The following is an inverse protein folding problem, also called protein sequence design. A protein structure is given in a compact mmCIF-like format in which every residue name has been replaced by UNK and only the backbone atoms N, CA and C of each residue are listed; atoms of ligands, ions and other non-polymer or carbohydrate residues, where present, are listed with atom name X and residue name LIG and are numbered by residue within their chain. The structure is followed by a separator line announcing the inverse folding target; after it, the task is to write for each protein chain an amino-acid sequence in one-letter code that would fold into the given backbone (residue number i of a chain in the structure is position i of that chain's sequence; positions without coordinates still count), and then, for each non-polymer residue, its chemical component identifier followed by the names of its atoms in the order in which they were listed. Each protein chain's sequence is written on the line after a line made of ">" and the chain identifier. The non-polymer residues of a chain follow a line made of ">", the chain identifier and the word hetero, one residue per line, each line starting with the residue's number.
data_IF_366943912640
#
_entry.id   IF_366943912640
#
_cell.length_a   1.000
_cell.length_b   1.000
_cell.length_c   1.000
_cell.angle_alpha   90.00
_cell.angle_beta   90.00
_cell.angle_gamma   90.00
#
_symmetry.space_group_name_H-M   'P 1'
#
loop_
_entity.id
_entity.type
_entity.pdbx_description
1 polymer ?
#
# COMPACT_ATOMS: atom_id res chain seq x y z
N UNK A 1 -17.75 -62.52 6.79
CA UNK A 1 -17.47 -60.93 6.28
C UNK A 1 -18.33 -60.61 7.63
N UNK A 2 -18.45 -59.73 8.72
CA UNK A 2 -19.51 -59.56 9.58
C UNK A 2 -20.43 -58.42 9.20
N UNK A 3 -21.33 -58.39 9.25
CA UNK A 3 -22.30 -57.09 8.32
C UNK A 3 -22.60 -56.13 8.97
N UNK A 4 -21.70 -54.98 9.38
CA UNK A 4 -21.92 -53.81 10.53
C UNK A 4 -23.11 -53.21 9.79
N UNK A 5 -23.77 -53.10 11.19
CA UNK A 5 -25.30 -52.62 11.22
C UNK A 5 -25.26 -51.44 10.75
N UNK A 6 -26.78 -51.33 10.19
CA UNK A 6 -26.79 -49.75 9.46
C UNK A 6 -27.17 -48.76 10.45
N UNK A 7 -26.99 -48.79 11.66
CA UNK A 7 -26.75 -47.52 12.68
C UNK A 7 -24.83 -47.42 12.64
N UNK A 8 -24.24 -48.35 12.92
CA UNK A 8 -22.72 -48.32 12.84
C UNK A 8 -22.15 -47.66 11.59
N UNK A 9 -22.82 -47.57 10.26
CA UNK A 9 -22.61 -47.13 9.17
C UNK A 9 -22.96 -45.75 9.26
N UNK A 10 -24.02 -45.13 9.61
CA UNK A 10 -24.48 -43.77 9.72
C UNK A 10 -23.87 -43.27 10.71
N UNK A 11 -23.09 -43.78 11.96
CA UNK A 11 -22.54 -43.10 12.96
C UNK A 11 -20.83 -42.74 12.59
N UNK A 12 -20.67 -43.94 11.44
CA UNK A 12 -19.19 -43.61 10.86
C UNK A 12 -19.03 -42.32 10.11
N UNK A 13 -20.38 -42.53 8.96
CA UNK A 13 -20.44 -41.13 7.87
C UNK A 13 -20.34 -40.24 8.71
N UNK A 14 -21.32 -40.40 9.75
CA UNK A 14 -21.65 -38.72 10.65
C UNK A 14 -20.00 -38.47 11.27
N UNK A 15 -19.26 -39.19 11.71
CA UNK A 15 -17.58 -38.97 12.19
C UNK A 15 -17.13 -38.43 10.58
N UNK A 16 -17.28 -39.20 10.03
CA UNK A 16 -16.66 -38.96 8.71
C UNK A 16 -16.41 -37.58 8.45
N UNK A 17 -18.15 -37.22 8.23
CA UNK A 17 -18.61 -36.10 7.77
C UNK A 17 -17.84 -34.98 9.10
N UNK A 18 -17.82 -34.64 10.29
CA UNK A 18 -18.12 -33.85 11.15
C UNK A 18 -16.40 -33.74 10.99
N UNK A 19 -15.37 -35.23 10.81
CA UNK A 19 -13.76 -34.82 10.61
C UNK A 19 -13.13 -34.01 9.26
N UNK A 20 -14.35 -34.33 8.60
CA UNK A 20 -13.84 -33.62 7.43
C UNK A 20 -14.70 -32.14 7.43
N UNK A 21 -15.84 -31.71 7.94
CA UNK A 21 -15.62 -30.50 8.16
C UNK A 21 -14.82 -29.63 9.31
N UNK A 22 -14.50 -30.03 10.47
CA UNK A 22 -13.49 -30.02 11.67
C UNK A 22 -12.07 -29.85 10.55
N UNK A 23 -11.95 -30.18 9.57
CA UNK A 23 -10.52 -30.20 9.16
C UNK A 23 -10.67 -29.48 8.33
N UNK A 24 -11.76 -29.29 7.53
CA UNK A 24 -12.43 -27.92 6.72
C UNK A 24 -12.00 -26.81 7.41
N UNK A 25 -12.82 -26.63 8.47
CA UNK A 25 -12.79 -25.47 9.52
C UNK A 25 -11.48 -25.04 10.23
N UNK A 26 -10.04 -25.82 9.88
CA UNK A 26 -8.97 -25.44 10.67
C UNK A 26 -8.03 -25.04 9.43
N UNK A 27 -8.26 -25.48 8.44
CA UNK A 27 -6.97 -24.99 7.15
C UNK A 27 -7.99 -24.02 6.21
N UNK A 28 -9.00 -23.61 6.49
CA UNK A 28 -9.60 -22.80 5.48
C UNK A 28 -8.66 -21.46 5.33
N UNK A 29 -8.43 -20.53 6.55
CA UNK A 29 -7.60 -19.38 6.81
C UNK A 29 -6.44 -19.17 5.94
N UNK A 30 -5.82 -20.52 5.92
CA UNK A 30 -4.85 -21.02 5.81
C UNK A 30 -3.92 -21.05 4.11
N UNK A 31 -5.16 -21.59 3.63
CA UNK A 31 -5.67 -21.97 2.00
C UNK A 31 -5.36 -20.64 1.90
N UNK A 32 -7.13 -19.68 2.08
CA UNK A 32 -7.28 -18.48 1.27
C UNK A 32 -6.17 -17.63 1.65
N UNK A 33 -5.59 -17.49 3.02
CA UNK A 33 -4.34 -17.15 3.12
C UNK A 33 -2.90 -17.19 2.05
N UNK A 34 -2.58 -18.31 1.61
CA UNK A 34 -1.60 -19.03 1.12
C UNK A 34 -2.11 -18.12 -0.61
N UNK A 35 -3.52 -18.17 -0.86
CA UNK A 35 -4.06 -17.65 -2.45
C UNK A 35 -3.73 -16.52 -2.71
N UNK A 36 -3.96 -15.80 -1.60
CA UNK A 36 -3.96 -14.34 -1.67
C UNK A 36 -2.94 -13.81 -1.51
N UNK A 37 -1.67 -14.06 -0.77
CA UNK A 37 -0.34 -14.07 -0.47
C UNK A 37 0.44 -14.22 -2.06
N UNK A 38 0.02 -15.19 -2.57
CA UNK A 38 0.25 -16.03 -4.24
C UNK A 38 0.26 -14.86 -5.17
N UNK A 39 -1.41 -14.25 -5.41
CA UNK A 39 -1.71 -13.33 -6.07
C UNK A 39 -1.07 -11.78 -6.03
N UNK A 40 -1.07 -11.69 -4.80
CA UNK A 40 0.26 -10.24 -4.09
C UNK A 40 1.39 -10.51 -4.63
N UNK A 41 2.20 -11.67 -4.25
CA UNK A 41 3.40 -11.13 -4.49
C UNK A 41 3.62 -11.25 -6.31
N UNK A 42 2.73 -11.87 -7.23
CA UNK A 42 2.42 -11.13 -8.25
C UNK A 42 2.49 -10.22 -8.61
N UNK A 43 1.41 -9.21 -8.17
CA UNK A 43 1.57 -7.80 -8.32
C UNK A 43 2.38 -7.31 -7.68
N UNK A 44 3.32 -7.50 -6.65
CA UNK A 44 4.17 -6.59 -6.05
C UNK A 44 5.21 -7.71 -6.23
N UNK A 45 5.81 -7.46 -7.23
CA UNK A 45 7.40 -8.55 -7.27
C UNK A 45 8.60 -7.59 -6.41
N UNK A 46 9.31 -8.61 -5.83
CA UNK A 46 10.52 -8.55 -4.59
C UNK A 46 9.61 -8.06 -3.01
N UNK A 47 8.49 -8.00 -2.88
CA UNK A 47 8.29 -7.60 -1.23
C UNK A 47 7.88 -9.01 -0.95
N UNK A 48 7.75 -8.40 0.51
CA UNK A 48 7.92 -9.28 1.49
C UNK A 48 6.48 -9.34 1.92
N UNK A 49 5.30 -10.28 1.86
CA UNK A 49 3.53 -9.89 1.85
C UNK A 49 3.64 -10.97 3.05
N UNK A 50 2.79 -10.80 3.79
CA UNK A 50 2.20 -11.69 4.77
C UNK A 50 0.59 -10.90 5.22
N UNK A 51 -0.33 -11.96 5.06
CA UNK A 51 -1.82 -11.81 4.78
C UNK A 51 -2.24 -12.79 6.01
N UNK A 52 -3.03 -12.17 6.92
CA UNK A 52 -4.22 -12.65 7.52
C UNK A 52 -5.06 -13.01 7.50
N UNK A 53 -6.69 -13.47 7.28
CA UNK A 53 -7.68 -13.80 6.96
C UNK A 53 -8.51 -14.08 8.35
N UNK A 54 -9.41 -13.39 9.05
CA UNK A 54 -10.88 -14.02 9.63
C UNK A 54 -11.83 -14.14 9.32
N UNK A 55 -12.46 -15.05 9.37
CA UNK A 55 -14.13 -15.30 9.11
C UNK A 55 -14.59 -16.27 10.20
N UNK A 56 -16.37 -15.48 10.75
CA UNK A 56 -16.99 -16.29 11.65
C UNK A 56 -18.33 -16.59 11.19
N UNK A 57 -18.40 -17.59 10.79
CA UNK A 57 -17.79 -18.79 10.71
C UNK A 57 -16.62 -19.48 9.80
N UNK A 58 -15.28 -19.99 10.44
CA UNK A 58 -14.20 -20.22 9.24
C UNK A 58 -14.63 -20.50 7.79
N UNK A 59 -15.49 -21.72 7.85
CA UNK A 59 -16.03 -22.06 6.48
C UNK A 59 -16.64 -20.96 5.37
N UNK A 60 -17.07 -19.53 6.12
CA UNK A 60 -17.61 -18.35 5.00
C UNK A 60 -16.60 -18.43 3.68
N UNK A 61 -15.35 -18.91 4.20
CA UNK A 61 -14.43 -18.46 3.19
C UNK A 61 -14.16 -18.90 1.60
N UNK A 62 -14.76 -20.56 2.16
CA UNK A 62 -15.26 -20.95 1.15
C UNK A 62 -15.47 -20.38 0.18
N UNK A 63 -16.83 -19.87 0.84
CA UNK A 63 -18.15 -18.96 0.00
C UNK A 63 -17.42 -17.68 -0.38
N UNK A 64 -16.76 -16.97 -0.29
CA UNK A 64 -15.75 -15.61 -0.82
C UNK A 64 -16.28 -14.85 0.49
N UNK A 65 -16.21 -15.04 1.95
CA UNK A 65 -16.52 -14.01 2.92
C UNK A 65 -15.59 -14.05 3.74
N UNK A 66 -14.91 -13.06 3.70
CA UNK A 66 -13.84 -12.76 5.09
C UNK A 66 -14.38 -11.31 5.96
N UNK A 67 -14.33 -12.15 7.28
CA UNK A 67 -14.86 -10.27 8.03
C UNK A 67 -13.58 -9.45 8.28
N UNK A 68 -12.68 -9.92 8.43
CA UNK A 68 -11.77 -8.97 8.47
C UNK A 68 -10.15 -9.61 7.21
N UNK A 69 -9.53 -8.89 6.67
CA UNK A 69 -8.57 -9.02 6.09
C UNK A 69 -7.63 -8.34 6.24
N UNK A 70 -6.42 -8.68 6.64
CA UNK A 70 -5.14 -7.79 7.44
C UNK A 70 -4.27 -8.28 6.51
N UNK A 71 -2.86 -7.16 5.87
CA UNK A 71 -1.80 -7.43 4.14
C UNK A 71 -1.19 -6.52 5.01
N UNK A 72 0.31 -6.89 5.53
CA UNK A 72 1.24 -6.34 5.86
C UNK A 72 2.45 -6.62 4.40
N UNK A 73 2.97 -5.71 3.79
CA UNK A 73 3.74 -6.18 2.72
C UNK A 73 5.03 -4.97 3.19
N UNK A 74 6.49 -6.03 2.73
CA UNK A 74 7.55 -4.98 3.09
C UNK A 74 8.25 -4.56 1.64
N UNK A 75 9.30 -3.61 1.70
CA UNK A 75 10.16 -3.30 0.46
C UNK A 75 9.04 -3.28 -1.00
N UNK A 76 7.90 -2.83 -0.81
CA UNK A 76 7.14 -2.30 -2.04
C UNK A 76 7.53 -1.59 -3.16
N UNK A 77 7.74 -1.53 -4.14
CA UNK A 77 8.17 -1.11 -5.17
C UNK A 77 6.40 -0.52 -5.90
N UNK A 78 6.36 0.93 -5.96
CA UNK A 78 4.96 1.10 -6.45
C UNK A 78 5.16 2.64 -7.40
N UNK A 79 5.08 2.21 -8.29
CA UNK A 79 5.75 3.20 -9.61
C UNK A 79 7.23 3.48 -9.32
N UNK A 80 7.33 4.94 -9.61
CA UNK A 80 8.75 5.54 -8.40
C UNK A 80 9.07 5.67 -7.07
N UNK A 81 7.86 5.20 -6.20
CA UNK A 81 7.86 5.88 -5.21
C UNK A 81 8.17 3.83 -4.21
N UNK A 82 9.33 3.75 -3.86
CA UNK A 82 9.60 2.69 -2.65
C UNK A 82 8.83 2.96 -1.83
N UNK A 83 8.38 1.89 -1.04
CA UNK A 83 7.58 1.71 0.10
C UNK A 83 8.12 0.77 0.92
N UNK A 84 9.09 0.94 2.18
CA UNK A 84 9.73 0.62 3.66
C UNK A 84 8.40 -0.79 3.58
N UNK A 85 7.08 -0.42 4.30
CA UNK A 85 5.90 -1.18 4.49
C UNK A 85 4.49 -0.46 4.41
N UNK A 86 3.80 -1.10 3.65
CA UNK A 86 2.25 -1.16 3.42
C UNK A 86 1.62 -1.89 4.11
N UNK A 87 0.64 -1.54 4.76
CA UNK A 87 -0.49 -2.04 6.05
C UNK A 87 -1.63 -1.90 5.08
N UNK A 88 -2.44 -2.39 5.09
CA UNK A 88 -4.30 -2.69 4.32
C UNK A 88 -4.68 -3.75 5.15
N UNK A 89 -6.01 -2.90 6.01
CA UNK A 89 -6.82 -3.72 6.75
C UNK A 89 -8.36 -3.73 6.16
N UNK A 90 -9.15 -4.74 5.90
CA UNK A 90 -10.56 -4.43 4.66
C UNK A 90 -11.17 -4.98 5.72
N UNK A 91 -12.47 -4.13 6.52
CA UNK A 91 -13.74 -4.74 7.14
C UNK A 91 -14.91 -5.33 5.91
N UNK A 92 -15.35 -6.68 6.77
CA UNK A 92 -16.14 -7.26 6.00
C UNK A 92 -16.07 -7.10 4.29
N UNK A 93 -15.08 -8.61 3.80
CA UNK A 93 -14.81 -8.74 2.53
C UNK A 93 -15.44 -9.62 1.72
N UNK A 94 -16.05 -9.67 0.52
CA UNK A 94 -17.08 -10.54 -0.17
C UNK A 94 -15.96 -10.57 -1.86
N UNK A 95 -14.97 -11.71 -2.00
CA UNK A 95 -14.67 -12.29 -3.09
C UNK A 95 -15.30 -13.19 -3.55
N UNK A 96 -15.16 -13.13 -5.19
CA UNK A 96 -15.18 -14.73 -5.84
C UNK A 96 -13.84 -15.87 -5.63
N UNK A 97 -14.51 -16.78 -4.87
CA UNK A 97 -13.72 -17.99 -4.36
C UNK A 97 -13.09 -18.89 -5.89
N UNK A 98 -13.68 -18.89 -6.69
CA UNK A 98 -13.51 -19.67 -8.10
C UNK A 98 -12.26 -19.09 -8.56
N UNK A 99 -12.50 -17.37 -8.54
CA UNK A 99 -11.19 -16.55 -9.23
C UNK A 99 -10.87 -16.37 -8.27
N UNK A 100 -10.50 -17.09 -6.95
CA UNK A 100 -9.39 -16.37 -5.72
C UNK A 100 -8.34 -18.15 -5.84
N UNK A 101 -9.24 -19.49 -5.96
CA UNK A 101 -8.79 -20.61 -5.48
C UNK A 101 -8.19 -21.17 -6.66
N UNK A 102 -8.87 -21.14 -7.75
CA UNK A 102 -8.91 -21.57 -9.52
C UNK A 102 -7.84 -21.14 -10.21
N UNK A 103 -8.30 -19.78 -10.36
CA UNK A 103 -7.79 -18.79 -11.36
C UNK A 103 -6.69 -17.85 -10.83
N UNK A 104 -6.38 -18.06 -9.41
CA UNK A 104 -5.49 -17.09 -8.51
C UNK A 104 -5.35 -15.78 -9.13
N UNK A 105 -6.82 -15.51 -9.20
CA UNK A 105 -7.00 -13.65 -9.14
C UNK A 105 -7.81 -13.36 -7.92
N UNK A 106 -7.96 -12.10 -7.14
CA UNK A 106 -8.77 -11.77 -6.37
C UNK A 106 -9.52 -10.93 -7.00
N UNK A 107 -10.97 -11.20 -6.93
CA UNK A 107 -12.04 -10.17 -7.41
C UNK A 107 -13.17 -10.43 -6.48
N UNK A 108 -13.04 -8.72 -6.02
CA UNK A 108 -14.14 -8.27 -5.36
C UNK A 108 -15.22 -7.56 -5.69
N UNK A 109 -16.30 -9.02 -5.07
CA UNK A 109 -17.64 -8.31 -5.13
C UNK A 109 -18.18 -7.19 -4.21
N UNK A 110 -17.69 -7.25 -2.85
CA UNK A 110 -18.18 -6.09 -1.98
C UNK A 110 -17.49 -6.03 -1.18
N UNK A 111 -16.93 -4.78 -0.35
CA UNK A 111 -16.27 -4.72 0.42
C UNK A 111 -17.00 -3.43 1.39
N UNK A 112 -17.02 -3.24 2.83
CA UNK A 112 -17.68 -2.44 3.68
C UNK A 112 -16.43 -1.28 3.59
N UNK A 113 -15.72 -1.44 4.32
CA UNK A 113 -14.43 -0.33 4.13
C UNK A 113 -13.02 -0.99 4.50
N UNK A 114 -12.11 -0.15 3.32
CA UNK A 114 -10.91 -0.79 3.84
C UNK A 114 -10.18 0.87 4.51
N UNK A 115 -8.82 0.42 5.11
CA UNK A 115 -7.82 1.32 5.18
C UNK A 115 -6.54 0.64 5.32
N UNK A 116 -5.73 1.18 4.65
CA UNK A 116 -4.37 1.47 4.38
C UNK A 116 -3.40 2.83 4.91
N UNK A 117 -2.12 2.00 5.07
CA UNK A 117 -0.91 2.81 5.57
C UNK A 117 0.06 2.91 4.63
N UNK A 118 0.84 3.25 3.66
CA UNK A 118 2.12 3.12 3.47
C UNK A 118 3.35 4.08 4.07
N UNK A 119 4.69 3.82 4.39
CA UNK A 119 5.50 3.98 5.23
C UNK A 119 6.74 4.44 4.04
N UNK A 120 6.98 5.62 3.96
CA UNK A 120 8.05 5.77 2.79
C UNK A 120 9.32 6.06 3.34
N UNK A 121 10.96 5.95 3.47
CA UNK A 121 11.77 6.26 3.55
C UNK A 121 11.97 7.54 3.23
N UNK A 122 12.94 8.25 3.69
CA UNK A 122 14.34 9.38 3.60
C UNK A 122 14.72 9.30 2.36
N UNK A 123 15.39 8.06 2.14
CA UNK A 123 16.02 7.42 0.78
C UNK A 123 15.41 7.25 -0.61
N UNK A 124 13.79 6.54 -0.24
CA UNK A 124 13.09 6.13 -1.17
C UNK A 124 12.33 7.87 -1.61
N UNK A 125 11.77 8.22 -0.43
CA UNK A 125 11.54 9.76 -0.91
C UNK A 125 12.52 10.78 -1.88
N UNK A 126 13.64 10.47 -1.41
CA UNK A 126 15.21 10.98 -2.14
C UNK A 126 15.34 10.74 -3.55
N UNK A 127 14.93 9.16 -3.93
CA UNK A 127 14.59 8.68 -5.31
C UNK A 127 13.98 9.04 -6.22
N UNK A 128 12.88 8.42 -5.21
CA UNK A 128 11.33 8.88 -5.89
C UNK A 128 11.77 10.71 -6.63
N UNK A 129 11.86 11.74 -5.71
CA UNK A 129 12.22 13.30 -6.01
C UNK A 129 13.36 13.49 -7.18
N UNK A 130 14.32 13.00 -6.81
CA UNK A 130 15.05 12.70 -8.03
C UNK A 130 15.32 12.47 -9.43
N UNK A 131 13.67 11.53 -9.72
CA UNK A 131 13.47 11.51 -10.79
C UNK A 131 12.39 12.51 -11.64
N UNK A 132 12.08 13.66 -10.96
CA UNK A 132 11.64 14.61 -11.42
C UNK A 132 12.19 15.58 -12.11
N UNK A 133 11.81 15.75 -13.32
CA UNK A 133 12.78 16.86 -13.79
C UNK A 133 12.65 18.20 -14.29
N UNK A 134 12.01 18.62 -12.84
CA UNK A 134 11.81 19.96 -12.97
C UNK A 134 13.24 20.54 -11.92
N UNK A 135 13.69 19.15 -10.80
CA UNK A 135 14.56 20.03 -10.18
C UNK A 135 15.42 18.88 -9.67
N UNK A 136 16.75 18.40 -9.15
CA UNK A 136 17.47 17.77 -9.00
C UNK A 136 18.26 17.75 -7.41
N UNK A 137 17.68 16.48 -6.86
CA UNK A 137 17.54 16.11 -5.49
C UNK A 137 18.28 15.46 -5.12
N UNK A 138 19.15 15.56 -4.35
CA UNK A 138 20.50 14.98 -3.80
C UNK A 138 20.29 14.54 -2.41
N UNK A 139 19.70 14.95 -1.52
CA UNK A 139 18.65 14.51 0.04
C UNK A 139 17.80 15.39 0.38
N UNK A 140 16.82 14.01 0.76
CA UNK A 140 15.44 14.98 1.37
C UNK A 140 15.71 14.57 2.79
N UNK A 141 15.68 15.55 4.18
CA UNK A 141 15.17 15.15 5.38
C UNK A 141 13.95 15.50 5.43
N UNK A 142 13.06 14.48 5.79
CA UNK A 142 11.87 14.64 6.45
C UNK A 142 11.84 14.82 8.14
N UNK A 143 11.34 16.43 8.66
CA UNK A 143 11.11 16.22 9.59
C UNK A 143 9.22 16.64 10.35
N UNK A 144 8.69 16.21 11.40
CA UNK A 144 7.38 16.35 11.62
C UNK A 144 6.32 17.63 10.50
N UNK A 145 5.87 17.47 9.83
CA UNK A 145 4.98 18.44 9.06
C UNK A 145 5.95 19.26 8.10
N UNK A 146 7.10 18.72 7.78
CA UNK A 146 8.19 19.79 6.99
C UNK A 146 9.57 18.64 6.65
N UNK A 147 9.88 19.10 4.80
CA UNK A 147 10.45 18.21 4.25
C UNK A 147 11.77 19.63 3.90
N UNK A 148 13.04 18.94 4.33
CA UNK A 148 14.14 19.94 3.73
C UNK A 148 14.74 19.39 2.62
N UNK A 149 14.57 19.86 1.51
CA UNK A 149 15.03 19.39 0.26
C UNK A 149 16.44 19.91 -0.09
N UNK A 150 17.33 19.35 -0.72
CA UNK A 150 18.79 20.00 -0.86
C UNK A 150 19.21 19.02 -2.34
N UNK A 151 19.35 19.97 -3.08
CA UNK A 151 19.98 19.49 -4.49
C UNK A 151 20.20 20.49 -5.70
N UNK A 152 20.01 20.70 -6.58
CA UNK A 152 19.98 21.83 -7.47
C UNK A 152 18.91 22.59 -8.67
N UNK A 153 18.88 23.39 -8.62
CA UNK A 153 17.81 23.81 -9.60
C UNK A 153 18.83 24.28 -11.35
N UNK A 154 18.10 23.83 -12.20
CA UNK A 154 18.51 24.37 -13.66
C UNK A 154 17.91 25.80 -14.04
N UNK A 155 18.95 26.82 -14.28
CA UNK A 155 18.17 28.37 -14.74
C UNK A 155 19.53 28.87 -15.94
N UNK A 156 18.36 29.31 -16.62
CA UNK A 156 19.37 29.88 -17.85
C UNK A 156 20.87 29.18 -18.19
N UNK A 157 20.25 27.66 -18.46
CA UNK A 157 21.50 26.88 -19.02
C UNK A 157 22.69 26.34 -17.94
N UNK A 158 22.69 26.86 -16.88
CA UNK A 158 23.33 26.59 -15.07
C UNK A 158 22.90 25.82 -14.75
N UNK A 159 23.40 25.07 -13.94
CA UNK A 159 22.64 24.27 -12.50
C UNK A 159 23.38 25.01 -11.32
N UNK A 160 22.65 25.05 -10.09
CA UNK A 160 22.71 26.15 -8.49
C UNK A 160 22.72 25.39 -7.93
N UNK A 161 23.66 24.80 -7.03
CA UNK A 161 23.42 24.44 -5.78
C UNK A 161 21.69 25.11 -4.95
N UNK A 162 20.69 24.43 -4.65
CA UNK A 162 19.81 25.13 -3.68
C UNK A 162 19.18 24.37 -2.74
N UNK A 163 18.99 24.80 -1.65
CA UNK A 163 18.15 24.28 -0.60
C UNK A 163 16.91 25.20 -0.22
N UNK A 164 16.05 23.71 -0.22
CA UNK A 164 14.42 24.25 0.09
C UNK A 164 13.89 23.64 1.72
N UNK A 165 13.40 24.40 1.93
CA UNK A 165 12.39 24.15 3.41
C UNK A 165 10.66 24.60 2.68
N UNK A 166 10.21 22.89 2.81
CA UNK A 166 8.74 23.07 2.23
C UNK A 166 7.92 21.83 3.21
N UNK A 167 7.03 21.49 2.40
CA UNK A 167 6.21 20.60 2.98
C UNK A 167 5.41 19.73 1.26
N UNK A 168 5.29 18.08 1.90
CA UNK A 168 4.76 17.39 0.89
C UNK A 168 3.14 17.92 0.84
N UNK A 169 1.99 17.93 -0.01
CA UNK A 169 0.70 18.19 0.09
C UNK A 169 0.16 17.31 -1.25
N UNK A 170 -0.71 16.29 -0.58
CA UNK A 170 -1.53 15.57 -1.44
C UNK A 170 -2.52 16.79 -2.26
N UNK A 171 -2.56 16.30 -4.10
CA UNK A 171 -2.94 16.66 -4.55
C UNK A 171 -3.71 15.65 -5.91
N UNK A 172 -5.23 15.96 -5.30
CA UNK A 172 -6.17 14.62 -5.49
C UNK A 172 -6.14 13.39 -4.99
N UNK A 173 -6.21 12.36 -5.80
CA UNK A 173 -6.15 10.88 -5.01
C UNK A 173 -4.40 10.07 -5.57
N UNK A 174 -3.62 11.00 -6.86
CA UNK A 174 -3.12 10.49 -7.26
C UNK A 174 -1.40 10.96 -7.52
N UNK A 175 -1.26 12.39 -6.64
CA UNK A 175 0.15 13.12 -7.11
C UNK A 175 0.31 13.56 -5.38
N UNK A 176 1.39 13.92 -4.87
CA UNK A 176 2.05 14.68 -4.37
C UNK A 176 2.57 15.65 -4.65
N UNK A 177 2.38 16.93 -4.34
CA UNK A 177 2.84 18.77 -4.66
C UNK A 177 3.91 18.61 -3.94
N UNK A 178 5.16 19.35 -4.17
CA UNK A 178 6.02 20.06 -3.07
C UNK A 178 6.18 21.44 -3.49
N UNK A 179 5.72 21.74 -1.93
CA UNK A 179 5.45 23.70 -2.02
C UNK A 179 6.75 23.55 -1.03
N UNK A 180 7.69 24.71 -1.31
CA UNK A 180 9.04 24.74 -0.83
C UNK A 180 8.35 25.90 -0.48
N UNK A 181 8.30 26.41 1.00
CA UNK A 181 8.26 27.63 1.52
C UNK A 181 9.09 28.76 1.16
N UNK A 182 10.19 28.37 1.42
CA UNK A 182 11.30 28.98 0.90
C UNK A 182 12.37 28.35 0.22
N UNK A 183 13.27 28.85 -0.10
CA UNK A 183 14.56 28.44 -1.16
C UNK A 183 15.55 29.21 -1.32
N UNK A 184 16.48 28.78 -0.90
CA UNK A 184 18.01 29.57 -0.83
C UNK A 184 19.32 28.74 -1.86
N UNK A 185 19.53 29.96 -2.87
CA UNK A 185 20.51 29.14 -3.91
C UNK A 185 21.60 29.98 -3.62
N UNK A 186 22.47 29.03 -3.92
CA UNK A 186 24.00 29.18 -3.92
C UNK A 186 24.70 29.80 -4.59
N UNK A 187 25.57 30.73 -4.24
CA UNK A 187 25.70 32.10 -5.42
C UNK A 187 25.49 33.46 -5.10
N UNK A 188 24.12 33.96 -4.49
CA UNK A 188 23.55 35.16 -4.61
C UNK A 188 22.56 35.15 -5.33
N UNK A 189 21.24 35.13 -5.59
CA UNK A 189 20.49 35.62 -6.53
C UNK A 189 20.20 34.93 -7.46
N UNK A 190 19.35 34.16 -7.99
CA UNK A 190 18.87 33.70 -9.51
C UNK A 190 18.54 35.53 -9.88
N UNK A 191 19.14 35.75 -11.38
CA UNK A 191 18.88 37.12 -11.74
C UNK A 191 17.23 37.06 -12.13
N UNK A 192 16.24 37.41 -11.32
CA UNK A 192 14.70 37.75 -11.31
C UNK A 192 14.41 36.57 -9.79
N UNK A 193 14.74 37.07 -8.57
CA UNK A 193 14.36 37.69 -7.22
C UNK A 193 13.16 36.11 -6.58
N UNK A 194 14.36 34.86 -6.93
CA UNK A 194 13.73 33.66 -6.72
C UNK A 194 13.75 33.40 -4.92
N UNK A 195 14.65 34.52 -4.33
CA UNK A 195 14.95 34.33 -3.11
C UNK A 195 13.68 34.76 -1.99
N UNK A 196 13.44 33.86 -1.18
CA UNK A 196 12.06 33.46 -0.30
C UNK A 196 10.80 33.21 -0.95
N UNK A 197 10.62 33.45 -2.53
CA UNK A 197 9.43 32.70 -3.03
C UNK A 197 8.98 31.35 -2.86
N UNK A 198 7.63 31.05 -2.73
CA UNK A 198 7.43 29.68 -2.18
C UNK A 198 7.34 29.32 -3.93
N UNK A 199 7.67 28.31 -3.75
CA UNK A 199 7.87 27.58 -4.88
C UNK A 199 6.66 26.39 -4.79
N UNK A 200 5.75 25.65 -5.77
CA UNK A 200 4.91 24.74 -6.11
C UNK A 200 5.79 23.73 -7.14
N UNK A 201 6.03 22.45 -6.59
CA UNK A 201 5.97 21.84 -7.98
C UNK A 201 5.18 20.39 -7.72
N UNK A 202 4.53 20.56 -9.01
CA UNK A 202 3.51 20.08 -9.19
C UNK A 202 3.73 18.60 -9.43
N UNK A 203 3.10 17.70 -8.77
CA UNK A 203 2.99 16.42 -9.25
C UNK A 203 4.48 15.78 -9.04
N UNK A 204 5.39 16.33 -7.97
CA UNK A 204 6.46 16.28 -7.56
C UNK A 204 6.88 14.72 -7.37
N UNK A 205 5.50 14.32 -7.05
CA UNK A 205 5.44 12.39 -7.12
C UNK A 205 4.07 12.02 -7.80
N UNK A 206 4.24 11.34 -8.41
CA UNK A 206 3.45 10.64 -9.10
C UNK A 206 3.11 9.10 -8.40
N UNK A 207 2.18 8.57 -7.70
CA UNK A 207 1.34 7.66 -7.12
C UNK A 207 0.45 6.98 -8.16
N UNK A 208 0.69 5.75 -8.59
CA UNK A 208 -0.16 4.96 -9.40
C UNK A 208 -1.20 4.67 -8.35
N UNK A 209 -2.33 4.01 -9.56
CA UNK A 209 -3.14 3.99 -8.18
C UNK A 209 -3.09 2.52 -7.52
N UNK A 210 -3.72 2.80 -6.32
CA UNK A 210 -3.44 1.94 -5.29
C UNK A 210 -4.33 0.63 -6.04
N UNK A 211 -3.77 -0.26 -4.98
CA UNK A 211 -4.16 -1.89 -5.15
C UNK A 211 -6.13 -1.58 -5.11
N UNK A 212 -6.66 -2.80 -4.62
CA UNK A 212 -8.38 -2.94 -4.37
C UNK A 212 -9.23 -1.45 -4.03
N UNK A 213 -8.64 -0.57 -5.04
CA UNK A 213 -9.87 0.44 -4.88
C UNK A 213 -9.43 2.01 -3.64
N UNK A 214 -8.35 1.63 -3.73
CA UNK A 214 -7.77 2.52 -2.19
C UNK A 214 -7.43 3.80 -2.90
N UNK A 215 -7.88 5.20 -2.18
CA UNK A 215 -7.91 6.30 -2.86
C UNK A 215 -6.54 6.74 -1.57
N UNK A 216 -5.53 7.95 -1.84
CA UNK A 216 -5.20 8.57 -0.77
C UNK A 216 -6.45 9.35 -0.04
N UNK A 217 -5.75 9.52 1.10
CA UNK A 217 -7.06 10.41 2.16
C UNK A 217 -5.98 11.33 2.69
N UNK A 218 -4.43 11.05 2.84
CA UNK A 218 -3.59 11.66 4.00
C UNK A 218 -2.25 11.68 4.13
N UNK A 219 -1.40 12.71 3.87
CA UNK A 219 -0.19 12.53 3.77
C UNK A 219 0.14 12.96 5.09
N UNK A 220 1.39 12.77 5.80
CA UNK A 220 1.95 12.75 7.07
C UNK A 220 3.51 12.72 7.19
N UNK A 221 3.96 13.47 7.46
CA UNK A 221 5.74 13.86 7.87
C UNK A 221 6.01 13.34 9.03
N UNK A 222 6.88 12.66 9.10
CA UNK A 222 7.16 12.11 10.85
C UNK A 222 8.50 12.07 10.35
N UNK A 223 8.91 12.60 11.68
CA UNK A 223 10.71 12.26 11.63
C UNK A 223 11.31 11.39 10.73
N UNK A 224 11.83 11.21 10.16
CA UNK A 224 12.91 10.43 9.02
C UNK A 224 11.85 9.32 8.08
N UNK A 225 10.57 9.77 8.14
CA UNK A 225 9.51 8.99 7.43
C UNK A 225 8.53 9.93 6.81
N UNK A 226 8.08 9.28 5.79
CA UNK A 226 6.66 9.95 5.58
C UNK A 226 5.25 9.13 4.81
N UNK A 227 4.22 9.26 5.82
CA UNK A 227 3.49 8.12 6.45
C UNK A 227 2.02 8.53 5.07
N UNK A 228 1.83 8.04 4.36
CA UNK A 228 0.65 7.98 3.54
C UNK A 228 -0.42 7.33 3.94
N UNK A 229 -1.29 7.48 4.37
CA UNK A 229 -3.34 7.11 4.48
C UNK A 229 -4.15 6.85 3.67
N UNK A 230 -4.58 5.66 3.46
CA UNK A 230 -5.66 5.62 1.99
C UNK A 230 -6.73 5.18 2.66
N UNK A 231 -7.75 5.26 1.95
CA UNK A 231 -8.96 4.39 2.42
C UNK A 231 -10.35 4.24 1.34
N UNK A 232 -10.60 3.65 1.34
CA UNK A 232 -11.86 2.73 -0.12
C UNK A 232 -12.97 3.77 1.07
N UNK A 233 -13.25 4.64 -0.95
CA UNK A 233 -14.37 5.40 -0.48
C UNK A 233 -16.12 5.08 0.02
N UNK A 234 -17.07 5.38 0.68
CA UNK A 234 -18.27 4.15 0.64
C UNK A 234 -18.69 4.27 -0.61
N UNK A 235 -18.96 2.48 -1.09
CA UNK A 235 -19.63 1.99 -2.29
C UNK A 235 -21.15 2.32 -1.66
#
# INVERSE_FOLDING_TARGET
>A
MPAVSARRKVWLLAVGALAVAVGANLGTPAVAGAALKGYLRAQLPGSRVEVDLEASPPIALWWGRAALVTVVAHHVQMGTLGMERFDATFDTLRFDPQALYVHRTLVIRSLRSGSARATVTQGDLTHALARSTAIRVDSVVLQPGRVWVRGAVRAFGAEFPAEGLGRLVLNGETALDLILDSVVVAGGSLPGSVNGEAMTIRSAIEVPPLPFGFRLTGVRMEDGRLVLDAGTGPV
#
